data_IF_044385526425
#
_entry.id   IF_044385526425
#
_cell.length_a   1.000
_cell.length_b   1.000
_cell.length_c   1.000
_cell.angle_alpha   90.00
_cell.angle_beta   90.00
_cell.angle_gamma   90.00
#
_symmetry.space_group_name_H-M   'P 1'
#
loop_
_entity.id
_entity.type
_entity.pdbx_description
1 polymer ?
#
# COMPACT_ATOMS: atom_id res chain seq x y z
N UNK A 1 -2.63 24.61 -11.42
CA UNK A 1 -1.75 23.49 -11.81
C UNK A 1 -2.48 22.47 -12.41
N UNK A 2 -1.79 21.72 -13.45
CA UNK A 2 -2.69 21.04 -14.21
C UNK A 2 -3.18 19.31 -13.55
N UNK A 3 -4.11 18.76 -13.46
CA UNK A 3 -4.44 17.77 -13.43
C UNK A 3 -4.01 16.54 -13.61
N UNK A 4 -2.82 15.61 -12.70
CA UNK A 4 -2.84 14.71 -13.35
C UNK A 4 -3.72 13.69 -13.47
N UNK A 5 -3.84 13.07 -14.62
CA UNK A 5 -4.68 11.83 -14.98
C UNK A 5 -3.84 10.68 -15.09
N UNK A 6 -4.60 9.46 -14.35
CA UNK A 6 -3.83 8.28 -14.10
C UNK A 6 -3.52 7.64 -15.91
N UNK A 7 -3.92 8.15 -16.86
CA UNK A 7 -3.13 7.66 -18.07
C UNK A 7 -2.35 8.04 -18.41
N UNK A 8 -1.94 9.45 -17.85
CA UNK A 8 -0.33 10.37 -17.82
C UNK A 8 0.09 9.43 -16.79
N UNK A 9 0.10 8.51 -15.61
CA UNK A 9 1.21 8.12 -15.02
C UNK A 9 2.19 7.29 -15.76
N UNK A 10 3.34 7.61 -15.22
CA UNK A 10 5.13 7.37 -15.85
C UNK A 10 5.65 6.85 -14.49
N UNK A 11 6.97 6.14 -14.70
CA UNK A 11 7.79 5.78 -13.51
C UNK A 11 8.07 7.22 -12.96
N UNK A 12 8.50 8.52 -13.48
CA UNK A 12 8.59 9.87 -13.20
C UNK A 12 7.19 10.34 -11.89
N UNK A 13 5.91 9.74 -12.48
CA UNK A 13 4.90 10.18 -11.91
C UNK A 13 4.42 8.94 -10.10
N UNK A 14 5.05 8.13 -10.62
CA UNK A 14 5.10 6.91 -8.99
C UNK A 14 6.36 7.56 -8.40
N UNK A 15 6.91 8.32 -8.68
CA UNK A 15 7.93 8.86 -7.37
C UNK A 15 6.93 9.99 -6.74
N UNK A 16 6.23 10.83 -7.90
CA UNK A 16 5.51 11.95 -7.42
C UNK A 16 4.28 11.31 -6.82
N UNK A 17 3.68 10.40 -6.54
CA UNK A 17 2.93 9.43 -6.01
C UNK A 17 3.20 9.59 -5.30
N UNK A 18 4.46 8.88 -4.34
CA UNK A 18 5.24 8.42 -2.99
C UNK A 18 5.29 9.74 -2.50
N UNK A 19 5.67 11.08 -3.08
CA UNK A 19 6.00 12.37 -2.28
C UNK A 19 4.72 12.93 -1.88
N UNK A 20 3.53 12.81 -2.65
CA UNK A 20 2.17 13.31 -2.59
C UNK A 20 1.83 12.39 -1.43
N UNK A 21 1.87 11.06 -1.30
CA UNK A 21 0.96 9.94 -0.39
C UNK A 21 1.99 9.81 0.94
N UNK A 22 3.17 10.67 0.91
CA UNK A 22 4.08 10.87 2.27
C UNK A 22 3.42 12.03 3.17
N UNK A 23 2.85 12.70 2.53
CA UNK A 23 1.88 13.75 2.95
C UNK A 23 0.37 13.46 3.85
N UNK A 24 0.44 13.16 5.37
CA UNK A 24 -0.17 12.80 5.95
C UNK A 24 -1.89 12.84 5.12
N UNK A 25 -1.90 14.14 5.38
CA UNK A 25 -3.53 14.45 4.51
C UNK A 25 -3.27 13.62 3.72
N UNK A 26 -2.63 13.74 2.57
CA UNK A 26 -3.30 13.50 1.08
C UNK A 26 -3.35 11.91 1.29
N UNK A 27 -2.56 10.79 1.95
CA UNK A 27 -2.49 9.47 1.61
C UNK A 27 -4.04 9.16 2.91
N UNK A 28 -4.67 9.55 4.26
CA UNK A 28 -5.65 9.53 4.30
C UNK A 28 -6.96 9.70 3.71
N UNK A 29 -6.80 11.01 2.82
CA UNK A 29 -7.87 11.20 1.68
C UNK A 29 -8.07 10.48 0.85
N UNK A 30 -6.76 9.50 0.49
CA UNK A 30 -6.94 8.23 -0.89
C UNK A 30 -7.71 7.09 0.07
N UNK A 31 -6.99 7.13 1.33
CA UNK A 31 -7.75 5.47 1.90
C UNK A 31 -9.02 5.76 2.47
N UNK A 32 -9.62 6.73 2.87
CA UNK A 32 -11.04 7.03 3.06
C UNK A 32 -11.94 6.94 1.53
N UNK A 33 -11.23 7.66 0.53
CA UNK A 33 -11.45 7.56 -0.31
C UNK A 33 -12.16 6.16 -1.05
N UNK A 34 -11.09 5.10 -0.56
CA UNK A 34 -11.06 4.06 -1.25
C UNK A 34 -11.77 3.10 -0.77
N UNK A 35 -11.66 3.28 0.39
CA UNK A 35 -12.34 2.27 1.75
C UNK A 35 -13.71 2.51 2.03
N UNK A 36 -14.28 3.57 1.82
CA UNK A 36 -15.21 3.96 2.47
C UNK A 36 -15.22 4.98 3.68
N UNK A 37 -14.26 4.70 4.51
CA UNK A 37 -14.09 4.81 6.26
C UNK A 37 -13.81 6.17 6.63
N UNK A 38 -14.18 6.33 7.60
CA UNK A 38 -13.34 7.76 8.18
C UNK A 38 -12.13 7.42 9.28
N UNK A 39 -10.83 8.29 8.93
CA UNK A 39 -9.65 8.22 9.76
C UNK A 39 -9.17 9.58 10.30
N UNK A 40 -9.31 9.50 11.47
CA UNK A 40 -8.70 10.42 12.38
C UNK A 40 -7.67 11.13 12.18
N UNK A 41 -6.25 10.21 11.98
CA UNK A 41 -5.18 10.77 11.62
C UNK A 41 -4.21 9.06 10.97
N UNK A 42 -3.11 9.85 10.11
CA UNK A 42 -2.25 8.11 9.62
C UNK A 42 -0.66 8.92 9.70
N UNK A 43 0.16 8.12 10.25
CA UNK A 43 1.25 8.12 10.43
C UNK A 43 1.65 7.59 8.83
N UNK A 44 2.81 8.16 8.39
CA UNK A 44 2.86 7.84 6.90
C UNK A 44 4.91 7.27 6.90
N UNK A 45 5.09 5.70 6.43
CA UNK A 45 6.33 6.05 6.27
C UNK A 45 6.05 5.71 4.21
N UNK A 46 7.45 5.87 3.95
CA UNK A 46 7.52 5.88 2.17
C UNK A 46 8.35 4.81 2.36
N UNK A 47 8.55 4.24 1.39
CA UNK A 47 10.03 3.12 1.01
C UNK A 47 9.57 1.88 2.08
N UNK A 48 8.74 1.18 2.86
CA UNK A 48 9.17 0.48 3.70
C UNK A 48 9.49 -0.91 3.49
N UNK A 49 10.58 -1.68 3.70
CA UNK A 49 11.32 -3.00 3.44
C UNK A 49 11.18 -3.71 5.05
N UNK A 50 10.25 -4.75 4.36
CA UNK A 50 10.11 -5.72 4.86
C UNK A 50 11.24 -6.78 4.28
N UNK A 51 11.93 -7.55 5.23
CA UNK A 51 13.13 -9.16 4.92
C UNK A 51 12.63 -10.08 5.94
N UNK A 52 11.97 -11.16 5.90
CA UNK A 52 11.83 -12.20 7.45
C UNK A 52 13.09 -12.89 7.20
N UNK A 53 13.36 -13.02 6.37
CA UNK A 53 14.58 -14.06 6.50
C UNK A 53 15.11 -14.09 4.78
N UNK A 54 16.82 -13.98 5.12
CA UNK A 54 17.63 -13.83 4.25
C UNK A 54 16.91 -14.80 2.49
N UNK A 55 16.65 -15.83 2.94
CA UNK A 55 16.01 -17.01 2.04
C UNK A 55 15.21 -17.03 1.03
N UNK A 56 14.20 -16.24 2.00
CA UNK A 56 12.58 -15.83 1.43
C UNK A 56 12.88 -14.41 0.62
N UNK A 57 11.75 -14.39 -0.17
CA UNK A 57 11.47 -13.35 -0.93
C UNK A 57 10.82 -11.75 0.02
N UNK A 58 12.27 -11.08 0.01
CA UNK A 58 11.63 -9.38 0.54
C UNK A 58 10.39 -8.61 -0.25
N UNK A 59 9.79 -7.87 0.50
CA UNK A 59 8.98 -6.73 -0.18
C UNK A 59 9.34 -5.60 0.35
N UNK A 60 9.27 -4.61 -0.77
CA UNK A 60 9.38 -3.14 -0.55
C UNK A 60 7.84 -2.41 -0.88
N UNK A 61 7.37 -1.75 0.37
CA UNK A 61 5.93 -1.15 0.38
C UNK A 61 6.43 0.20 -0.10
N UNK A 62 5.69 0.83 -0.98
CA UNK A 62 5.76 1.94 -1.41
C UNK A 62 5.49 3.24 -0.51
N UNK A 63 4.26 2.84 0.09
CA UNK A 63 3.34 4.27 0.64
C UNK A 63 2.85 2.73 2.35
N UNK A 64 3.44 3.16 3.41
CA UNK A 64 2.67 2.51 4.30
C UNK A 64 2.17 3.41 5.73
N UNK A 65 0.54 3.09 6.06
CA UNK A 65 0.50 4.13 6.84
C UNK A 65 0.02 3.44 7.72
N UNK A 66 -0.10 3.55 8.81
CA UNK A 66 -1.15 3.19 10.28
C UNK A 66 -1.94 4.36 10.84
N UNK A 67 -3.22 3.88 11.01
CA UNK A 67 -3.82 5.24 11.92
C UNK A 67 -4.32 4.94 13.30
N UNK A 68 -5.05 5.88 13.88
CA UNK A 68 -5.12 5.69 15.19
C UNK A 68 -5.52 4.48 15.69
N UNK A 69 -6.07 3.24 14.47
CA UNK A 69 -6.61 1.99 15.06
C UNK A 69 -5.93 1.11 15.50
N UNK A 70 -4.29 1.68 14.69
CA UNK A 70 -3.25 0.84 14.52
C UNK A 70 -3.59 -0.09 13.15
N UNK A 71 -4.16 0.47 12.61
CA UNK A 71 -5.12 -0.42 11.09
C UNK A 71 -3.78 0.11 10.26
N UNK A 72 -3.37 -0.79 9.22
CA UNK A 72 -1.96 -1.05 8.54
C UNK A 72 -2.60 -1.01 7.19
N UNK A 73 -1.87 0.06 6.51
CA UNK A 73 -2.33 0.02 5.20
C UNK A 73 -1.20 0.07 4.09
N UNK A 74 -1.09 -0.42 3.04
CA UNK A 74 0.17 -0.55 2.32
C UNK A 74 -0.45 0.24 0.62
N UNK A 75 -0.56 1.23 -0.06
CA UNK A 75 -1.02 1.67 -0.31
C UNK A 75 0.57 1.49 -1.70
N UNK A 76 0.25 1.04 -2.74
CA UNK A 76 0.87 0.73 -4.17
C UNK A 76 0.69 1.21 -5.74
N UNK A 77 0.89 1.84 -5.96
CA UNK A 77 0.82 2.16 -7.52
C UNK A 77 1.18 1.24 -8.74
N UNK A 78 0.47 1.19 -9.56
CA UNK A 78 0.47 0.17 -10.70
C UNK A 78 0.80 0.84 -12.24
N UNK A 79 1.54 1.24 -12.72
CA UNK A 79 1.10 2.02 -14.19
C UNK A 79 1.08 0.52 -15.11
N UNK A 80 1.91 -0.20 -15.08
CA UNK A 80 1.90 -1.01 -15.93
C UNK A 80 1.50 -2.43 -15.46
N UNK A 81 0.31 -3.28 -16.66
CA UNK A 81 -0.06 -4.54 -16.02
C UNK A 81 1.30 -5.47 -15.92
N UNK A 82 0.97 -6.29 -14.66
CA UNK A 82 1.83 -7.65 -14.27
C UNK A 82 1.15 -8.58 -13.76
N UNK A 83 1.92 -9.98 -14.22
CA UNK A 83 1.11 -10.86 -13.90
C UNK A 83 0.75 -11.25 -12.16
N UNK A 84 -0.08 -12.40 -11.70
CA UNK A 84 -0.19 -12.81 -10.36
C UNK A 84 -0.38 -11.43 -9.73
N UNK A 85 -1.18 -10.31 -9.88
CA UNK A 85 -1.57 -9.50 -8.50
C UNK A 85 -2.26 -9.84 -7.22
N UNK A 86 -2.77 -10.79 -7.53
CA UNK A 86 -3.91 -11.25 -6.24
C UNK A 86 -2.73 -12.15 -5.33
N UNK A 87 -1.39 -13.08 -5.99
CA UNK A 87 -0.59 -13.84 -5.20
C UNK A 87 -0.06 -12.68 -4.82
N UNK A 88 0.44 -11.46 -5.66
CA UNK A 88 1.61 -10.74 -4.38
C UNK A 88 0.63 -9.87 -3.61
N UNK A 89 -0.81 -9.67 -3.83
CA UNK A 89 -1.58 -9.17 -2.61
C UNK A 89 -1.44 -9.89 -1.34
N UNK A 90 -1.59 -11.23 -1.85
CA UNK A 90 -1.40 -12.51 -0.72
C UNK A 90 -0.36 -11.95 0.08
N UNK A 91 1.32 -12.34 -1.08
CA UNK A 91 2.58 -12.61 -0.08
C UNK A 91 2.73 -11.03 0.87
N UNK A 92 2.21 -10.02 0.04
CA UNK A 92 2.53 -8.76 1.15
C UNK A 92 1.79 -8.61 2.19
N UNK A 93 0.23 -9.24 2.43
CA UNK A 93 -0.30 -9.38 3.95
C UNK A 93 0.36 -10.57 4.79
N UNK A 94 0.86 -11.19 4.11
CA UNK A 94 1.61 -12.12 5.42
C UNK A 94 2.75 -11.95 5.72
N UNK A 95 3.79 -10.87 4.57
CA UNK A 95 5.10 -10.05 5.37
C UNK A 95 4.25 -9.06 6.39
N UNK A 96 3.48 -8.65 6.10
CA UNK A 96 2.81 -7.45 7.24
C UNK A 96 2.34 -8.07 7.85
N UNK A 97 1.72 -9.28 8.39
CA UNK A 97 1.43 -10.01 9.30
C UNK A 97 2.33 -10.76 10.10
N UNK A 98 3.39 -11.15 9.71
CA UNK A 98 4.65 -11.77 10.18
C UNK A 98 5.02 -10.56 10.78
N UNK A 99 5.46 -9.15 10.05
CA UNK A 99 6.02 -7.97 10.88
C UNK A 99 5.16 -7.32 12.79
N UNK A 100 3.66 -7.97 12.32
CA UNK A 100 2.38 -7.13 13.50
C UNK A 100 1.99 -8.34 14.31
N UNK A 101 2.80 -9.44 14.55
CA UNK A 101 2.29 -10.23 15.30
C UNK A 101 3.57 -11.25 16.18
N UNK A 102 4.37 -10.69 16.95
CA UNK A 102 5.01 -10.79 17.86
C UNK A 102 5.00 -12.29 18.73
N UNK A 103 5.74 -12.83 18.61
CA UNK A 103 5.72 -14.28 19.28
C UNK A 103 5.59 -14.38 20.76
N UNK A 104 4.13 -15.00 21.15
CA UNK A 104 4.02 -15.18 22.40
C UNK A 104 2.68 -14.13 22.54
N UNK A 105 2.26 -13.63 21.56
CA UNK A 105 1.41 -12.50 21.44
C UNK A 105 -0.03 -13.63 20.80
N UNK A 106 -1.46 -13.49 20.79
CA UNK A 106 -2.71 -13.89 20.50
C UNK A 106 -3.00 -13.10 19.12
N UNK A 107 -3.37 -14.16 18.59
CA UNK A 107 -3.79 -13.63 17.20
C UNK A 107 -4.72 -12.90 17.16
N UNK A 108 -5.79 -12.33 18.60
CA UNK A 108 -6.46 -11.10 18.48
C UNK A 108 -6.10 -9.71 18.01
N UNK A 109 -4.75 -10.13 18.79
CA UNK A 109 -4.05 -8.88 18.95
C UNK A 109 -3.28 -8.46 17.76
N UNK A 110 -3.64 -9.22 16.35
CA UNK A 110 -3.20 -8.78 14.75
C UNK A 110 -3.86 -7.48 14.32
N UNK A 111 -3.63 -6.74 14.03
CA UNK A 111 -3.97 -5.68 13.23
C UNK A 111 -4.56 -5.37 12.21
N UNK A 112 -5.76 -4.75 12.19
CA UNK A 112 -6.30 -4.73 10.83
C UNK A 112 -5.30 -4.59 9.51
N UNK A 113 -5.42 -5.13 8.55
CA UNK A 113 -4.72 -4.34 7.32
C UNK A 113 -4.85 -4.60 5.90
N UNK A 114 -4.46 -3.66 5.22
CA UNK A 114 -5.42 -3.44 4.08
C UNK A 114 -4.20 -3.14 2.75
N UNK A 115 -4.03 -3.69 1.71
CA UNK A 115 -3.49 -3.44 0.44
C UNK A 115 -4.23 -3.19 -0.47
N UNK A 116 -3.91 -1.81 -1.55
CA UNK A 116 -4.19 -1.47 -1.97
C UNK A 116 -3.60 -1.00 -3.39
N UNK A 117 -3.76 -1.53 -4.02
CA UNK A 117 -3.59 -1.57 -5.50
C UNK A 117 -3.64 -0.14 -6.67
N UNK A 118 -3.71 1.24 -6.50
CA UNK A 118 -3.82 1.64 -7.35
C UNK A 118 -3.13 1.57 -9.04
N UNK A 119 -4.07 0.89 -9.53
CA UNK A 119 -3.88 0.76 -11.47
C UNK A 119 -3.99 1.52 -12.17
N UNK A 120 -3.35 1.85 -13.01
CA UNK A 120 -3.63 2.51 -14.83
C UNK A 120 -3.14 1.97 -15.51
N UNK A 121 -3.95 0.63 -15.73
CA UNK A 121 -3.99 -0.35 -17.25
C UNK A 121 -4.27 0.33 -18.24
N UNK A 122 -4.35 -0.30 -18.85
CA UNK A 122 -4.48 0.31 -20.65
C UNK A 122 -5.94 -0.89 -20.46
N UNK A 123 -7.06 -0.02 -20.94
CA UNK A 123 -8.33 0.02 -21.09
C UNK A 123 -8.56 -1.60 -22.10
N UNK A 124 -7.68 -1.51 -23.07
CA UNK A 124 -7.98 -2.75 -23.44
C UNK A 124 -7.32 -4.21 -22.97
N UNK A 125 -6.46 -3.79 -21.81
CA UNK A 125 -5.96 -5.25 -20.91
C UNK A 125 -6.98 -5.22 -20.08
N UNK A 126 -8.25 -4.19 -19.45
CA UNK A 126 -9.33 -4.73 -18.51
C UNK A 126 -10.09 -5.43 -19.01
N UNK A 127 -10.58 -6.89 -18.92
CA UNK A 127 -11.52 -7.81 -19.17
C UNK A 127 -12.53 -7.80 -17.87
#
# INVERSE_FOLDING_TARGET
MAELKFKDLTIKNNFMFGAVMAQPENCKGVIELVLGVEIDHVEVSKEKSMVYHPEYKGVRLDVYAKDENNTRYNIEMQVAKKPALGKRTRYYQGQMDMELLLSGHEYKELPNSYVIFICDLDRKSVV
#
